data_IF_236238973086
#
_entry.id   IF_236238973086
#
_cell.length_a   1.000
_cell.length_b   1.000
_cell.length_c   1.000
_cell.angle_alpha   90.00
_cell.angle_beta   90.00
_cell.angle_gamma   90.00
#
_symmetry.space_group_name_H-M   'P 1'
#
loop_
_entity.id
_entity.type
_entity.pdbx_description
1 polymer ?
#
# COMPACT_ATOMS: atom_id res chain seq x y z
N UNK A 1 17.37 8.60 -10.77
CA UNK A 1 17.40 9.80 -11.49
C UNK A 1 17.91 10.53 -11.11
N UNK A 2 16.56 11.19 -10.50
CA UNK A 2 17.03 12.49 -9.78
C UNK A 2 17.69 12.49 -8.06
N UNK A 3 17.70 11.05 -7.65
CA UNK A 3 18.38 11.36 -6.58
C UNK A 3 19.75 11.87 -6.71
N UNK A 4 20.51 12.42 -5.81
CA UNK A 4 21.71 12.98 -5.67
C UNK A 4 22.67 12.16 -5.40
N UNK A 5 22.42 11.17 -4.63
CA UNK A 5 23.32 10.08 -4.02
C UNK A 5 23.01 9.11 -5.16
N UNK A 6 24.85 8.39 -5.18
CA UNK A 6 24.48 7.72 -6.91
C UNK A 6 24.79 5.82 -5.51
N UNK A 7 24.01 5.20 -6.14
CA UNK A 7 24.22 3.88 -5.67
C UNK A 7 25.57 3.43 -5.70
N UNK A 8 25.56 2.07 -4.41
CA UNK A 8 27.25 2.23 -4.86
C UNK A 8 27.99 1.15 -5.83
N UNK A 9 26.95 0.29 -6.73
CA UNK A 9 27.45 0.00 -8.03
C UNK A 9 27.60 1.25 -9.01
N UNK A 10 27.56 2.57 -8.56
CA UNK A 10 27.39 3.36 -9.64
C UNK A 10 25.99 3.53 -10.89
N UNK A 11 25.03 2.74 -10.50
CA UNK A 11 24.38 3.15 -11.34
C UNK A 11 22.64 3.58 -10.99
N UNK A 12 22.47 4.91 -11.44
CA UNK A 12 21.23 5.64 -11.11
C UNK A 12 19.78 5.03 -11.49
N UNK A 13 19.99 3.92 -11.73
CA UNK A 13 18.69 3.42 -12.35
C UNK A 13 18.26 2.59 -11.34
N UNK A 14 19.37 2.02 -10.10
CA UNK A 14 18.46 1.27 -8.75
C UNK A 14 17.81 2.13 -8.45
N UNK A 15 16.84 2.00 -7.19
CA UNK A 15 15.88 2.17 -6.52
C UNK A 15 17.22 2.49 -5.27
N UNK A 16 17.19 3.84 -4.61
CA UNK A 16 18.01 3.98 -3.37
C UNK A 16 17.11 4.60 -2.45
N UNK A 17 17.07 3.72 -0.94
CA UNK A 17 16.44 4.93 0.33
C UNK A 17 17.23 3.97 1.46
N UNK A 18 16.71 5.09 2.16
CA UNK A 18 17.39 5.13 3.57
C UNK A 18 16.82 4.21 4.76
N UNK A 19 16.78 3.34 5.76
CA UNK A 19 16.03 3.13 6.65
C UNK A 19 15.68 3.91 7.54
N UNK A 20 14.56 4.29 7.84
CA UNK A 20 13.54 5.44 8.24
C UNK A 20 13.92 5.24 9.49
N UNK A 21 13.87 4.01 10.00
CA UNK A 21 14.04 4.54 11.78
C UNK A 21 15.40 3.94 12.55
N UNK A 22 16.25 4.43 11.74
CA UNK A 22 18.02 4.15 11.64
C UNK A 22 18.57 5.27 12.32
N UNK A 23 19.38 5.19 13.08
CA UNK A 23 20.35 6.84 13.37
C UNK A 23 21.15 6.87 14.33
N UNK A 24 22.23 7.54 13.78
CA UNK A 24 23.64 7.56 14.30
C UNK A 24 23.83 7.05 15.55
N UNK A 25 24.88 6.30 15.92
CA UNK A 25 25.26 6.34 17.45
C UNK A 25 26.52 6.05 18.07
N UNK A 26 27.09 7.42 18.12
CA UNK A 26 28.33 7.52 18.23
C UNK A 26 29.31 7.03 19.82
N UNK A 27 28.12 6.49 20.57
CA UNK A 27 28.68 6.00 21.86
C UNK A 27 30.43 5.41 21.93
N UNK A 28 31.04 5.98 22.52
CA UNK A 28 32.51 5.26 22.58
C UNK A 28 33.48 5.22 21.29
N UNK A 29 32.78 6.50 20.26
CA UNK A 29 33.73 6.96 19.34
C UNK A 29 34.30 8.48 19.62
N UNK A 30 35.44 8.78 19.56
CA UNK A 30 36.00 10.15 19.83
C UNK A 30 36.50 10.87 18.30
N UNK A 31 36.73 11.94 18.63
CA UNK A 31 37.04 12.99 17.20
C UNK A 31 36.03 12.67 16.12
N UNK A 32 34.19 12.52 16.28
CA UNK A 32 33.28 12.55 15.64
C UNK A 32 33.62 14.64 15.01
N UNK A 33 33.70 14.14 13.68
CA UNK A 33 33.46 15.53 12.59
C UNK A 33 31.78 15.54 12.13
N UNK A 34 31.91 13.97 11.41
CA UNK A 34 30.29 14.12 10.58
C UNK A 34 29.84 12.32 11.29
N UNK A 35 28.99 12.83 12.23
CA UNK A 35 28.19 11.12 12.81
C UNK A 35 27.21 10.60 11.45
N UNK A 36 27.06 11.00 10.28
CA UNK A 36 26.49 10.61 9.69
C UNK A 36 27.27 9.18 9.04
N UNK A 37 28.59 9.86 8.82
CA UNK A 37 29.74 8.73 7.88
C UNK A 37 30.55 8.21 8.99
N UNK A 38 30.18 8.63 10.14
CA UNK A 38 31.57 8.22 10.87
C UNK A 38 30.81 6.97 11.79
N UNK A 39 29.71 7.37 12.59
CA UNK A 39 28.91 6.48 13.54
C UNK A 39 27.92 5.18 13.20
N UNK A 40 27.77 3.77 13.50
CA UNK A 40 27.16 3.27 13.32
C UNK A 40 25.41 3.41 13.54
N UNK A 41 24.80 3.29 12.51
CA UNK A 41 23.40 2.95 12.82
C UNK A 41 23.00 2.42 13.66
N UNK A 42 22.46 2.31 14.58
CA UNK A 42 21.33 1.84 15.50
C UNK A 42 19.80 2.09 15.49
N UNK A 43 19.02 1.53 16.04
CA UNK A 43 17.50 1.04 15.60
C UNK A 43 16.98 2.23 16.41
N UNK A 44 16.17 2.99 16.28
CA UNK A 44 14.72 3.88 16.89
C UNK A 44 13.70 3.94 16.54
N UNK A 45 13.01 2.64 16.86
CA UNK A 45 11.31 2.62 16.35
C UNK A 45 10.84 3.19 16.66
N UNK A 46 9.74 4.00 15.63
CA UNK A 46 8.83 5.33 15.53
C UNK A 46 9.68 6.90 15.42
N UNK A 47 10.69 6.89 15.54
CA UNK A 47 11.71 7.96 15.35
C UNK A 47 12.25 7.54 14.15
N UNK A 48 11.37 9.11 13.43
CA UNK A 48 11.73 9.21 11.80
C UNK A 48 12.92 9.92 12.19
N UNK A 49 14.12 9.39 11.10
CA UNK A 49 15.63 10.02 10.89
C UNK A 49 15.18 10.50 9.51
N UNK A 50 15.51 12.01 9.96
CA UNK A 50 15.06 12.79 8.25
C UNK A 50 16.02 12.70 7.45
N UNK A 51 17.39 12.22 7.70
CA UNK A 51 17.45 11.71 6.40
C UNK A 51 16.99 11.18 5.26
N UNK A 52 16.58 10.34 5.37
CA UNK A 52 15.76 9.49 4.12
C UNK A 52 15.30 10.86 3.28
N UNK A 53 14.55 12.01 3.79
CA UNK A 53 14.48 13.04 2.86
C UNK A 53 15.65 13.51 1.76
N UNK A 54 17.00 13.17 2.11
CA UNK A 54 18.14 13.32 1.14
C UNK A 54 17.89 12.70 0.08
N UNK A 55 17.13 11.58 -0.13
CA UNK A 55 16.65 10.58 -1.33
C UNK A 55 15.57 10.67 -2.09
N UNK A 56 15.86 11.39 -3.24
CA UNK A 56 14.02 11.34 -3.72
C UNK A 56 13.44 10.19 -4.20
N UNK A 57 13.78 9.38 -4.15
CA UNK A 57 13.26 7.91 -4.71
C UNK A 57 12.10 7.05 -4.20
N UNK A 58 11.82 7.39 -2.91
CA UNK A 58 10.70 6.70 -2.35
C UNK A 58 9.82 7.84 -2.35
N UNK A 59 9.98 9.14 -2.37
CA UNK A 59 9.08 10.00 -2.14
C UNK A 59 8.66 10.19 -3.99
N UNK A 60 9.59 10.19 -4.93
CA UNK A 60 9.08 9.99 -6.33
C UNK A 60 8.15 8.86 -6.87
N UNK A 61 8.75 7.93 -6.32
CA UNK A 61 7.96 6.38 -6.58
C UNK A 61 6.38 6.68 -5.95
N UNK A 62 6.81 7.00 -4.80
CA UNK A 62 4.82 7.09 -4.26
C UNK A 62 4.40 8.08 -4.91
N UNK A 63 4.78 9.36 -5.61
CA UNK A 63 3.72 10.64 -6.34
C UNK A 63 3.74 9.57 -7.21
N UNK A 64 4.92 9.20 -8.07
CA UNK A 64 4.81 8.54 -9.87
C UNK A 64 3.28 7.64 -9.37
N UNK A 65 3.64 6.91 -8.67
CA UNK A 65 2.78 5.62 -8.57
C UNK A 65 0.87 6.27 -8.57
N UNK A 66 0.79 7.62 -7.53
CA UNK A 66 -0.51 8.40 -7.17
C UNK A 66 -1.20 8.85 -8.25
N UNK A 67 -0.01 9.74 -8.82
CA UNK A 67 -0.39 10.35 -9.94
C UNK A 67 -0.71 9.39 -11.53
N UNK A 68 -0.02 8.29 -11.73
CA UNK A 68 -0.57 7.47 -12.43
C UNK A 68 -1.67 6.85 -12.30
N UNK A 69 -2.14 6.53 -11.34
CA UNK A 69 -3.37 6.15 -10.22
C UNK A 69 -4.47 7.23 -10.67
N UNK A 70 -4.31 8.56 -10.31
CA UNK A 70 -5.43 9.57 -10.52
C UNK A 70 -5.88 9.76 -12.22
N UNK A 71 -4.53 9.77 -12.46
CA UNK A 71 -4.84 10.33 -13.98
C UNK A 71 -5.49 9.04 -15.08
N UNK A 72 -5.09 7.65 -14.55
CA UNK A 72 -5.90 6.49 -15.20
C UNK A 72 -7.46 6.77 -14.61
N UNK A 73 -7.56 7.19 -13.36
CA UNK A 73 -9.21 7.20 -13.04
C UNK A 73 -9.76 8.29 -13.75
N UNK A 74 -9.04 9.57 -13.78
CA UNK A 74 -9.55 10.61 -14.59
C UNK A 74 -10.04 10.10 -16.36
N UNK A 75 -8.96 9.42 -17.17
CA UNK A 75 -8.71 8.81 -18.41
C UNK A 75 -10.46 8.17 -18.41
N UNK A 76 -10.68 7.28 -17.27
CA UNK A 76 -11.52 6.11 -17.29
C UNK A 76 -13.25 6.95 -17.17
N UNK A 77 -13.11 8.02 -16.20
CA UNK A 77 -14.32 8.66 -16.18
C UNK A 77 -14.86 10.05 -17.46
N UNK A 78 -13.81 10.81 -17.80
CA UNK A 78 -13.92 11.39 -18.51
C UNK A 78 -13.82 11.57 -19.85
N UNK A 79 -12.96 10.28 -20.11
CA UNK A 79 -12.49 10.06 -21.62
C UNK A 79 -11.79 11.13 -22.40
N UNK A 80 -10.98 11.60 -21.30
CA UNK A 80 -10.00 12.75 -21.85
C UNK A 80 -8.51 11.73 -22.06
N UNK A 81 -8.59 12.32 -23.34
CA UNK A 81 -7.00 11.40 -23.55
C UNK A 81 -5.87 12.40 -22.95
N UNK A 82 -5.68 13.26 -22.98
CA UNK A 82 -4.73 14.37 -21.89
C UNK A 82 -4.33 13.61 -20.48
N UNK A 83 -4.71 13.05 -19.89
CA UNK A 83 -4.93 12.34 -18.87
C UNK A 83 -3.97 10.91 -19.11
N UNK A 84 -4.61 10.55 -19.72
CA UNK A 84 -4.01 8.80 -20.54
C UNK A 84 -2.38 9.22 -20.89
N UNK A 85 -2.04 10.52 -21.66
CA UNK A 85 -1.00 10.75 -22.21
C UNK A 85 -0.27 10.76 -21.14
N UNK A 86 -0.38 11.53 -20.05
CA UNK A 86 0.19 11.76 -18.51
C UNK A 86 0.70 10.62 -18.36
N UNK A 87 -0.12 9.87 -18.20
CA UNK A 87 -0.13 8.44 -16.68
C UNK A 87 0.39 7.63 -17.81
N UNK A 88 0.97 7.31 -19.35
CA UNK A 88 1.88 6.57 -20.14
C UNK A 88 3.16 7.30 -19.86
N UNK A 89 3.64 8.69 -19.70
CA UNK A 89 4.74 9.47 -19.81
C UNK A 89 5.62 8.98 -18.57
N UNK A 90 4.89 8.86 -17.78
CA UNK A 90 4.82 9.00 -16.08
C UNK A 90 5.29 6.99 -16.05
N UNK A 91 4.56 6.24 -16.68
CA UNK A 91 5.10 4.85 -16.81
C UNK A 91 6.44 4.69 -17.82
N UNK A 92 6.38 5.25 -18.91
CA UNK A 92 7.48 5.13 -19.82
C UNK A 92 8.84 5.84 -18.84
N UNK A 93 8.43 6.53 -18.44
CA UNK A 93 9.74 7.28 -17.54
C UNK A 93 10.09 6.31 -16.23
N UNK A 94 9.26 5.96 -15.61
CA UNK A 94 9.92 4.56 -14.62
C UNK A 94 10.19 3.62 -14.65
N UNK A 95 9.49 2.95 -15.89
CA UNK A 95 9.48 1.47 -15.61
C UNK A 95 10.35 0.64 -17.15
N UNK A 96 9.92 1.61 -18.46
CA UNK A 96 10.18 1.19 -19.91
C UNK A 96 11.35 1.76 -20.41
N UNK A 97 11.53 3.43 -20.13
CA UNK A 97 12.58 4.11 -20.78
C UNK A 97 14.10 4.14 -20.24
N UNK A 98 15.49 3.82 -21.34
CA UNK A 98 16.81 3.06 -20.87
C UNK A 98 17.23 3.81 -20.00
N UNK A 99 17.00 5.16 -20.28
CA UNK A 99 17.79 6.02 -19.54
C UNK A 99 17.49 6.57 -18.30
N UNK A 100 15.76 6.43 -18.32
CA UNK A 100 15.41 7.07 -16.75
C UNK A 100 14.83 6.11 -15.38
N UNK A 101 14.33 4.48 -16.20
CA UNK A 101 13.90 3.78 -15.50
C UNK A 101 14.11 2.94 -14.44
N UNK A 102 13.36 2.81 -13.61
CA UNK A 102 14.36 2.13 -12.09
C UNK A 102 14.55 0.31 -12.65
N UNK A 103 15.33 -0.14 -12.17
CA UNK A 103 15.74 -1.47 -11.68
C UNK A 103 14.72 -1.96 -11.60
N UNK A 104 14.35 -3.74 -11.75
CA UNK A 104 13.31 -4.52 -11.40
C UNK A 104 14.06 -5.40 -9.98
N UNK A 105 14.33 -4.34 -9.32
CA UNK A 105 15.16 -4.48 -8.43
C UNK A 105 15.31 -3.67 -7.15
N UNK A 106 15.11 -4.15 -5.91
CA UNK A 106 15.64 -3.02 -4.51
C UNK A 106 16.59 -3.37 -3.45
N UNK A 107 17.56 -3.69 -4.24
CA UNK A 107 18.84 -4.01 -3.58
C UNK A 107 19.32 -2.93 -2.96
N UNK A 108 19.44 -1.70 -2.59
CA UNK A 108 19.51 -0.57 -2.32
C UNK A 108 18.82 -0.12 -1.49
N UNK A 109 17.35 -0.98 -0.93
CA UNK A 109 16.27 -0.24 -0.01
C UNK A 109 16.59 -0.19 1.05
N UNK A 110 16.59 0.49 1.72
CA UNK A 110 15.92 1.18 3.51
C UNK A 110 18.15 0.28 3.62
N UNK A 111 19.04 0.89 3.11
CA UNK A 111 20.19 1.31 3.51
C UNK A 111 20.53 1.66 4.77
N UNK A 112 21.35 0.89 5.93
CA UNK A 112 21.46 1.23 6.83
C UNK A 112 23.13 2.20 6.74
N UNK A 113 23.09 3.42 7.02
CA UNK A 113 24.08 4.61 6.69
C UNK A 113 25.03 4.39 7.74
N UNK A 114 26.10 5.04 8.04
CA UNK A 114 27.74 4.68 8.82
C UNK A 114 28.51 3.85 8.15
N UNK A 115 29.87 4.17 8.94
CA UNK A 115 30.76 3.40 7.66
C UNK A 115 30.58 2.37 7.33
N UNK A 116 31.15 1.67 6.47
CA UNK A 116 31.24 0.75 5.62
C UNK A 116 30.29 0.34 4.24
N UNK A 117 30.17 -0.94 3.85
CA UNK A 117 29.43 -0.96 2.69
C UNK A 117 27.86 -0.63 2.73
N UNK A 118 27.72 0.27 2.01
CA UNK A 118 26.06 0.24 1.66
C UNK A 118 25.37 -1.10 1.32
N UNK A 119 24.36 -1.41 1.68
CA UNK A 119 23.87 -2.88 1.60
C UNK A 119 22.47 -2.18 1.85
N UNK A 120 21.18 -2.69 0.16
CA UNK A 120 19.83 -2.58 0.84
C UNK A 120 19.39 -3.66 2.26
N UNK A 121 18.54 -3.70 2.35
CA UNK A 121 17.63 -5.05 3.57
C UNK A 121 16.53 -5.39 2.78
N UNK A 122 15.64 -6.53 3.39
CA UNK A 122 14.45 -6.94 3.28
C UNK A 122 13.39 -6.18 3.78
N UNK A 123 13.52 -5.26 4.33
CA UNK A 123 12.32 -4.37 4.62
C UNK A 123 12.35 -3.09 3.84
N UNK A 124 13.51 -3.13 3.31
CA UNK A 124 13.55 -2.43 1.78
C UNK A 124 12.22 -2.31 0.48
N UNK A 125 11.75 -3.85 0.41
CA UNK A 125 10.71 -4.27 -0.52
C UNK A 125 9.47 -3.66 -0.10
N UNK A 126 9.40 -3.11 1.17
CA UNK A 126 8.13 -2.31 1.47
C UNK A 126 7.79 -0.99 0.97
N UNK A 127 9.24 -0.17 0.76
CA UNK A 127 8.85 0.47 -0.27
C UNK A 127 8.33 0.85 -1.47
N UNK A 128 8.18 -0.44 -2.43
CA UNK A 128 7.54 -0.25 -3.64
C UNK A 128 6.33 -0.97 -3.09
N UNK A 129 5.26 -0.84 -2.24
CA UNK A 129 4.17 -1.93 -1.68
C UNK A 129 3.29 -1.15 -2.52
N UNK A 130 3.33 0.25 -3.34
CA UNK A 130 2.35 0.84 -3.71
C UNK A 130 1.85 0.36 -5.32
N UNK A 131 3.21 -0.04 -5.98
CA UNK A 131 3.48 -0.72 -7.13
C UNK A 131 2.02 -1.59 -7.52
N UNK A 132 1.56 -2.23 -6.52
CA UNK A 132 0.27 -2.81 -7.02
C UNK A 132 -0.86 -2.18 -7.33
N UNK A 133 -0.92 -1.17 -7.77
CA UNK A 133 -1.79 -0.24 -8.10
C UNK A 133 -1.32 0.22 -9.53
N UNK A 134 -0.32 -0.44 -10.37
CA UNK A 134 0.41 -0.10 -11.94
C UNK A 134 -0.54 -0.94 -12.79
N UNK A 135 -0.99 -2.42 -12.40
CA UNK A 135 -1.38 -3.20 -12.79
C UNK A 135 -2.80 -2.73 -12.93
N UNK A 136 -3.74 -1.95 -12.36
CA UNK A 136 -4.54 -1.64 -12.30
C UNK A 136 -4.94 -0.83 -13.52
N UNK A 137 -4.53 0.39 -12.93
CA UNK A 137 -3.72 1.64 -14.27
C UNK A 137 -3.16 1.07 -15.46
N UNK A 138 -2.70 -0.02 -15.41
CA UNK A 138 -2.29 -0.28 -16.69
C UNK A 138 -3.94 -1.08 -17.99
N UNK A 139 -4.22 -2.09 -16.63
CA UNK A 139 -6.01 -2.30 -17.32
C UNK A 139 -6.79 -1.07 -17.82
N UNK A 140 -6.97 -0.17 -17.25
CA UNK A 140 -7.20 1.26 -17.61
C UNK A 140 -6.89 1.78 -19.12
N UNK A 141 -5.74 2.17 -19.43
CA UNK A 141 -4.82 2.52 -19.97
C UNK A 141 -5.03 1.94 -21.62
N UNK A 142 -4.93 1.04 -21.39
CA UNK A 142 -5.19 -0.31 -22.39
C UNK A 142 -6.00 0.43 -23.50
N UNK A 143 -6.95 1.13 -23.37
CA UNK A 143 -8.00 1.67 -23.97
C UNK A 143 -8.05 2.84 -24.60
N UNK A 144 -7.00 3.67 -23.73
CA UNK A 144 -6.10 4.62 -24.93
C UNK A 144 -5.38 5.03 -25.60
N UNK A 145 -5.47 6.00 -26.63
CA UNK A 145 -4.68 6.34 -27.86
C UNK A 145 -3.33 6.12 -27.49
N UNK A 146 -3.02 6.49 -26.33
CA UNK A 146 -1.38 6.96 -26.44
C UNK A 146 -0.85 5.28 -25.68
N UNK A 147 -1.44 4.58 -25.49
CA UNK A 147 -1.51 3.04 -24.85
C UNK A 147 -0.83 2.45 -25.80
N UNK A 148 0.13 1.72 -26.51
CA UNK A 148 1.07 0.83 -27.52
C UNK A 148 1.83 -0.26 -27.15
N UNK A 149 2.56 -1.13 -27.87
CA UNK A 149 3.36 -2.23 -27.75
C UNK A 149 4.61 -1.86 -26.86
N UNK A 150 5.13 -0.72 -27.13
CA UNK A 150 6.40 -0.95 -26.73
C UNK A 150 6.18 -0.29 -24.91
N UNK A 151 5.25 0.62 -24.51
CA UNK A 151 4.52 0.98 -23.10
C UNK A 151 4.02 -0.50 -22.71
N UNK A 152 3.28 -1.72 -23.34
CA UNK A 152 2.79 -2.33 -22.83
C UNK A 152 3.75 -3.85 -22.27
N UNK A 153 4.87 -3.54 -23.07
CA UNK A 153 5.83 -4.91 -23.52
C UNK A 153 6.80 -4.37 -22.18
N UNK A 154 7.07 -3.39 -21.80
CA UNK A 154 7.77 -2.89 -21.24
C UNK A 154 7.43 -2.88 -19.84
N UNK A 155 6.19 -2.90 -19.55
CA UNK A 155 5.63 -2.70 -17.92
C UNK A 155 5.63 -4.56 -17.85
N UNK A 156 5.05 -4.78 -18.73
CA UNK A 156 5.20 -6.62 -18.52
C UNK A 156 6.01 -6.89 -17.97
N UNK A 157 7.46 -6.60 -18.99
CA UNK A 157 8.33 -7.75 -18.39
C UNK A 157 9.06 -6.76 -17.24
N UNK A 158 8.78 -5.77 -17.21
CA UNK A 158 9.37 -5.08 -15.66
C UNK A 158 8.85 -6.06 -14.39
N UNK A 159 7.40 -5.93 -14.54
CA UNK A 159 6.70 -6.24 -13.33
C UNK A 159 7.13 -8.20 -13.45
N UNK A 160 7.44 -8.83 -14.81
CA UNK A 160 7.97 -10.28 -14.61
C UNK A 160 9.42 -10.23 -13.79
N UNK A 161 10.37 -9.63 -14.45
CA UNK A 161 11.36 -9.56 -13.71
C UNK A 161 11.76 -8.68 -12.24
N UNK A 162 10.68 -8.59 -11.58
CA UNK A 162 10.40 -7.79 -10.44
C UNK A 162 9.89 -8.79 -9.64
N UNK A 163 9.19 -9.57 -10.40
CA UNK A 163 8.14 -10.99 -9.46
C UNK A 163 9.44 -11.72 -9.56
N UNK A 164 10.49 -12.30 -10.65
CA UNK A 164 10.88 -13.72 -10.22
C UNK A 164 12.12 -13.09 -9.24
N UNK A 165 12.61 -11.43 -9.33
CA UNK A 165 13.47 -10.80 -8.29
C UNK A 165 12.82 -11.09 -6.91
N UNK A 166 11.80 -10.66 -7.22
CA UNK A 166 11.57 -11.41 -5.71
C UNK A 166 11.47 -12.65 -5.05
N UNK A 167 11.26 -13.29 -5.60
CA UNK A 167 11.03 -15.24 -5.65
C UNK A 167 12.11 -15.57 -5.13
N UNK A 168 13.42 -14.99 -5.79
CA UNK A 168 14.59 -15.59 -6.57
C UNK A 168 15.72 -15.09 -5.06
N UNK A 169 15.99 -13.67 -5.33
CA UNK A 169 16.53 -12.96 -4.45
C UNK A 169 16.61 -13.41 -2.56
N UNK A 170 18.39 -13.33 -2.30
CA UNK A 170 17.85 -13.42 -0.66
C UNK A 170 17.21 -12.28 -0.12
N UNK A 171 17.00 -11.20 -0.60
CA UNK A 171 16.30 -10.22 0.22
C UNK A 171 14.35 -10.42 -0.07
N UNK A 172 14.30 -10.69 -0.96
CA UNK A 172 13.07 -11.14 -0.95
C UNK A 172 12.85 -12.64 -0.17
N UNK A 173 13.29 -13.88 -0.43
CA UNK A 173 13.46 -14.99 0.71
C UNK A 173 12.90 -14.75 2.17
N UNK A 174 13.85 -13.32 2.55
CA UNK A 174 14.04 -12.71 4.32
C UNK A 174 13.28 -11.82 4.14
N UNK A 175 12.45 -10.91 3.74
CA UNK A 175 10.53 -10.30 3.32
C UNK A 175 9.55 -11.20 3.83
N UNK A 176 9.60 -12.55 2.80
CA UNK A 176 8.59 -13.35 2.94
C UNK A 176 8.80 -14.09 4.83
N UNK A 177 9.80 -14.73 5.43
CA UNK A 177 9.96 -14.67 6.28
C UNK A 177 9.60 -14.01 7.38
N UNK A 178 9.61 -12.92 7.47
CA UNK A 178 8.80 -12.16 8.56
C UNK A 178 7.78 -12.09 9.08
N UNK A 179 7.82 -11.86 10.23
CA UNK A 179 6.34 -12.30 11.06
C UNK A 179 5.29 -11.65 11.44
N UNK A 180 5.76 -10.40 10.38
CA UNK A 180 5.23 -9.15 10.55
C UNK A 180 4.60 -8.16 9.06
N UNK A 181 4.03 -6.98 9.54
CA UNK A 181 3.38 -6.33 8.11
C UNK A 181 4.43 -6.60 7.01
N UNK A 182 5.97 -6.55 6.93
CA UNK A 182 6.35 -7.06 6.02
C UNK A 182 6.32 -8.16 4.90
N UNK A 183 5.92 -9.55 5.76
CA UNK A 183 5.70 -10.52 4.99
C UNK A 183 4.41 -10.33 4.66
N UNK A 184 3.45 -9.81 4.83
CA UNK A 184 2.05 -9.40 4.56
C UNK A 184 1.71 -8.83 3.20
N UNK A 185 2.84 -7.61 3.27
CA UNK A 185 3.11 -6.65 2.28
C UNK A 185 4.06 -7.08 0.85
N UNK A 186 4.83 -8.41 1.44
CA UNK A 186 5.66 -8.90 0.60
C UNK A 186 4.55 -9.98 -0.78
N UNK A 187 3.69 -10.50 0.32
CA UNK A 187 2.69 -11.33 -0.44
C UNK A 187 1.62 -10.98 -1.09
N UNK A 188 1.25 -9.40 -0.70
CA UNK A 188 0.35 -8.53 -1.61
C UNK A 188 0.83 -8.15 -2.91
N UNK A 189 2.09 -7.90 -2.90
CA UNK A 189 2.81 -7.45 -4.06
C UNK A 189 3.18 -8.50 -4.87
N UNK A 190 4.14 -9.52 -4.26
CA UNK A 190 4.35 -10.57 -5.48
C UNK A 190 2.88 -11.23 -6.20
N UNK A 191 1.56 -11.64 -5.28
CA UNK A 191 0.55 -12.56 -5.62
C UNK A 191 0.18 -11.05 -7.06
N UNK A 192 -0.05 -9.75 -6.77
CA UNK A 192 -0.85 -9.15 -7.50
C UNK A 192 -0.06 -9.09 -8.48
N UNK A 193 1.65 -8.73 -8.53
CA UNK A 193 2.67 -9.21 -10.13
C UNK A 193 2.60 -10.54 -10.52
N UNK A 194 2.28 -11.61 -9.84
CA UNK A 194 2.10 -12.83 -10.74
C UNK A 194 0.52 -13.21 -11.39
N UNK A 195 -0.25 -12.50 -10.21
CA UNK A 195 -1.77 -12.60 -11.26
C UNK A 195 -1.63 -11.73 -12.30
N UNK A 196 -1.24 -10.39 -12.24
CA UNK A 196 -0.68 -9.32 -13.54
C UNK A 196 -0.34 -9.96 -14.70
N UNK A 197 0.64 -11.13 -14.31
CA UNK A 197 1.59 -11.66 -15.31
C UNK A 197 1.51 -12.70 -16.25
N UNK A 198 -0.06 -13.31 -15.41
CA UNK A 198 -0.90 -14.73 -16.07
C UNK A 198 -0.76 -15.89 -15.43
N UNK A 199 0.71 -15.60 -13.87
CA UNK A 199 1.06 -16.58 -13.47
C UNK A 199 -0.04 -17.35 -11.72
N UNK A 200 -1.46 -17.04 -12.66
CA UNK A 200 -2.23 -17.29 -11.47
C UNK A 200 -2.22 -18.44 -10.32
N UNK A 201 -1.61 -19.58 -10.89
CA UNK A 201 -1.20 -20.82 -10.38
C UNK A 201 -0.01 -20.68 -8.99
N UNK A 202 0.59 -19.77 -9.67
CA UNK A 202 2.16 -19.25 -8.65
C UNK A 202 1.61 -18.33 -6.68
N UNK A 203 0.87 -17.76 -7.70
CA UNK A 203 -0.38 -16.26 -6.93
C UNK A 203 -1.28 -16.95 -6.13
N UNK A 204 -1.71 -18.30 -6.06
CA UNK A 204 -2.48 -19.18 -5.22
C UNK A 204 -1.57 -19.69 -4.54
N UNK A 205 -0.58 -20.47 -4.72
CA UNK A 205 0.38 -21.28 -3.84
C UNK A 205 1.08 -20.12 -3.33
N UNK A 206 1.51 -19.21 -2.95
CA UNK A 206 1.57 -18.40 -2.60
C UNK A 206 0.92 -17.59 -1.52
N UNK A 207 -0.09 -17.60 -1.46
CA UNK A 207 -1.02 -16.82 -0.48
C UNK A 207 -2.01 -17.93 0.10
N UNK A 208 -1.50 -19.07 -0.30
CA UNK A 208 -1.58 -20.63 0.47
C UNK A 208 -0.51 -20.59 1.22
N UNK A 209 -0.08 -20.84 0.79
CA UNK A 209 1.61 -21.00 1.64
C UNK A 209 1.55 -19.76 2.72
N UNK A 210 1.33 -18.96 2.81
CA UNK A 210 1.45 -17.42 3.66
C UNK A 210 0.03 -18.19 5.14
N UNK A 211 -1.01 -18.30 4.22
CA UNK A 211 -2.03 -19.19 4.93
C UNK A 211 -2.11 -20.01 5.91
N UNK A 212 -1.13 -20.68 5.38
CA UNK A 212 -0.58 -22.14 6.41
C UNK A 212 0.45 -21.69 7.06
N UNK A 213 1.45 -20.50 7.09
CA UNK A 213 2.57 -20.28 7.56
C UNK A 213 2.27 -19.12 8.41
N UNK A 214 3.18 -17.93 8.21
CA UNK A 214 2.76 -16.42 8.65
C UNK A 214 1.83 -16.22 9.15
N UNK A 215 0.73 -16.18 8.50
CA UNK A 215 -0.49 -15.96 8.93
C UNK A 215 -1.20 -16.34 10.46
N UNK A 216 -1.09 -18.00 10.41
CA UNK A 216 -1.40 -18.75 11.54
C UNK A 216 -0.53 -18.01 13.01
N UNK A 217 0.05 -17.04 13.12
CA UNK A 217 0.62 -16.31 14.29
C UNK A 217 0.38 -14.85 13.99
N UNK A 218 -0.86 -13.70 12.90
CA UNK A 218 -0.34 -12.90 12.98
C UNK A 218 -1.37 -12.27 14.21
N UNK A 219 -2.72 -13.12 13.62
CA UNK A 219 -3.74 -12.51 15.02
C UNK A 219 -3.93 -13.72 15.94
N UNK A 220 -4.15 -12.84 17.13
CA UNK A 220 -4.40 -13.73 18.27
C UNK A 220 -6.21 -13.98 18.69
N UNK A 221 -6.54 -14.97 19.57
CA UNK A 221 -8.43 -14.82 19.55
C UNK A 221 -8.85 -13.84 20.09
N UNK A 222 -7.95 -12.77 20.58
CA UNK A 222 -8.83 -11.61 20.83
C UNK A 222 -8.95 -10.34 19.52
N UNK A 223 -8.49 -10.81 18.70
CA UNK A 223 -7.91 -10.13 17.21
C UNK A 223 -6.67 -9.22 17.63
N UNK A 224 -5.96 -8.84 18.73
CA UNK A 224 -4.62 -8.29 18.63
C UNK A 224 -3.77 -8.69 17.53
N UNK A 225 -2.82 -8.43 17.37
CA UNK A 225 -1.97 -8.42 16.06
C UNK A 225 -0.33 -8.15 16.70
N UNK A 226 0.08 -9.54 17.53
CA UNK A 226 1.26 -9.23 18.19
C UNK A 226 2.32 -8.76 18.09
N UNK A 227 2.82 -8.81 17.15
CA UNK A 227 3.89 -8.19 16.41
C UNK A 227 3.81 -7.06 15.96
N UNK A 228 2.76 -6.35 15.60
CA UNK A 228 2.53 -4.79 15.38
C UNK A 228 2.34 -4.04 16.51
N UNK A 229 1.59 -4.85 17.30
CA UNK A 229 1.35 -4.31 18.91
C UNK A 229 2.60 -3.86 19.69
N UNK A 230 3.66 -4.44 19.40
CA UNK A 230 4.94 -3.94 20.16
C UNK A 230 5.73 -2.80 19.62
N UNK A 231 5.21 -2.39 18.30
CA UNK A 231 5.51 -1.33 17.82
C UNK A 231 5.31 0.29 18.55
N UNK A 232 6.39 1.01 18.63
CA UNK A 232 5.96 2.21 19.27
C UNK A 232 4.95 3.28 18.70
N UNK A 233 3.97 2.79 17.62
CA UNK A 233 2.93 3.02 16.65
C UNK A 233 1.74 2.15 16.48
N UNK A 234 1.32 1.60 18.04
CA UNK A 234 0.67 0.37 17.99
C UNK A 234 -0.62 -0.13 16.85
N UNK A 235 -1.48 1.05 17.02
CA UNK A 235 -2.82 1.14 16.42
C UNK A 235 -2.66 1.47 14.81
N UNK A 236 -1.55 2.05 14.33
CA UNK A 236 -1.12 2.32 13.07
C UNK A 236 -0.52 0.90 12.62
N UNK A 237 0.11 0.29 12.93
CA UNK A 237 1.07 -1.00 12.52
C UNK A 237 -0.44 -2.22 12.65
N UNK A 238 -1.05 -2.16 13.33
CA UNK A 238 -2.36 -2.76 13.16
C UNK A 238 -2.82 -2.71 12.33
N UNK A 239 -3.47 -1.26 11.69
CA UNK A 239 -3.91 -1.22 10.54
C UNK A 239 -3.62 -1.40 9.83
N UNK A 240 -1.99 -1.15 9.55
CA UNK A 240 -1.42 -1.12 8.33
C UNK A 240 -1.22 -2.67 7.97
N UNK A 241 -0.86 -3.37 8.87
CA UNK A 241 -1.11 -4.93 8.52
C UNK A 241 -2.50 -5.46 7.80
N UNK A 242 -3.50 -4.52 8.79
CA UNK A 242 -5.13 -5.36 8.47
C UNK A 242 -4.72 -5.29 6.62
N UNK A 243 -4.42 -3.39 5.98
CA UNK A 243 -4.56 -3.21 5.00
C UNK A 243 -4.12 -4.15 4.19
N UNK A 244 -2.53 -4.77 4.39
CA UNK A 244 -2.47 -6.00 3.92
C UNK A 244 -3.27 -7.48 3.43
N UNK A 245 -3.32 -7.52 4.88
CA UNK A 245 -4.25 -8.88 4.74
C UNK A 245 -5.53 -8.35 4.40
N UNK A 246 -6.89 -7.35 4.28
CA UNK A 246 -7.68 -7.40 3.72
C UNK A 246 -7.65 -7.52 1.97
N UNK A 247 -6.46 -6.68 1.99
CA UNK A 247 -6.17 -6.39 -0.14
C UNK A 247 -5.67 -7.93 -0.51
N UNK A 248 -5.13 -9.22 -0.02
CA UNK A 248 -4.51 -10.63 -0.08
C UNK A 248 -5.87 -11.04 -0.02
N UNK A 249 -6.83 -10.76 0.64
CA UNK A 249 -7.83 -11.71 0.73
C UNK A 249 -9.37 -11.45 -0.29
N UNK A 250 -9.08 -10.00 -0.39
CA UNK A 250 -9.76 -9.93 -1.81
C UNK A 250 -9.24 -9.97 -3.13
N UNK A 251 -7.95 -10.38 -3.44
CA UNK A 251 -7.15 -10.91 -4.32
C UNK A 251 -7.01 -12.04 -4.15
N UNK A 252 -7.31 -12.97 -3.35
CA UNK A 252 -7.55 -14.20 -3.61
C UNK A 252 -8.52 -14.72 -4.20
N UNK A 253 -9.73 -13.94 -3.31
CA UNK A 253 -11.25 -14.43 -4.13
C UNK A 253 -11.23 -13.47 -5.86
N UNK A 254 -10.40 -13.12 -5.84
CA UNK A 254 -10.33 -12.66 -7.49
C UNK A 254 -10.10 -13.83 -7.93
N UNK A 255 -8.86 -13.90 -7.78
CA UNK A 255 -8.15 -15.48 -8.32
C UNK A 255 -8.86 -17.16 -8.33
N UNK A 256 -9.71 -17.13 -7.63
CA UNK A 256 -10.30 -18.23 -6.64
C UNK A 256 -9.24 -19.07 -6.03
N UNK A 257 -8.65 -18.23 -5.60
CA UNK A 257 -7.50 -18.98 -4.08
C UNK A 257 -8.47 -19.45 -3.14
N UNK A 258 -7.32 -19.51 -1.91
CA UNK A 258 -7.69 -19.57 -0.24
C UNK A 258 -8.14 -18.54 0.17
N UNK A 259 -9.69 -18.93 0.80
CA UNK A 259 -10.18 -17.73 0.99
C UNK A 259 -9.85 -17.36 2.43
N UNK A 260 -8.65 -16.24 2.26
CA UNK A 260 -8.21 -15.92 3.66
C UNK A 260 -8.97 -15.36 4.49
N UNK A 261 -10.26 -14.79 4.16
CA UNK A 261 -11.48 -14.14 4.68
C UNK A 261 -11.52 -15.09 6.74
N UNK A 262 -11.79 -16.12 5.73
CA UNK A 262 -12.40 -17.41 6.61
C UNK A 262 -11.39 -18.34 7.33
N UNK A 263 -9.72 -18.19 6.89
CA UNK A 263 -8.92 -18.81 7.63
C UNK A 263 -8.62 -18.64 8.67
N UNK A 264 -8.72 -19.62 9.63
CA UNK A 264 -8.31 -19.05 11.25
C UNK A 264 -6.79 -19.39 11.40
N UNK A 265 -6.46 -18.36 12.66
CA UNK A 265 -5.13 -18.32 13.02
C UNK A 265 -4.79 -19.87 13.97
N UNK A 266 -4.21 -20.22 14.74
CA UNK A 266 -3.92 -20.91 15.47
C UNK A 266 -4.56 -20.78 16.73
N UNK A 267 -5.04 -19.55 16.90
CA UNK A 267 -5.75 -19.20 18.29
C UNK A 267 -6.96 -18.79 17.62
N UNK A 268 -7.88 -19.55 16.54
CA UNK A 268 -9.01 -19.38 16.17
C UNK A 268 -9.70 -18.03 15.57
N UNK A 269 -9.03 -16.83 15.38
CA UNK A 269 -9.03 -15.76 15.31
C UNK A 269 -9.23 -15.47 13.58
N UNK A 270 -9.67 -15.09 12.89
CA UNK A 270 -9.87 -14.72 11.59
C UNK A 270 -8.91 -12.71 11.27
N UNK A 271 -9.33 -12.32 9.95
CA UNK A 271 -9.10 -10.60 9.96
C UNK A 271 -10.65 -10.14 10.45
N UNK A 272 -11.76 -10.58 10.51
CA UNK A 272 -12.52 -10.16 11.52
C UNK A 272 -12.28 -9.57 12.86
N UNK A 273 -11.44 -10.36 13.12
CA UNK A 273 -11.27 -9.85 14.77
C UNK A 273 -10.65 -9.56 15.34
N UNK A 274 -9.23 -9.25 13.88
CA UNK A 274 -8.29 -8.28 14.10
C UNK A 274 -9.04 -6.15 13.42
N UNK A 275 -10.52 -6.74 12.58
CA UNK A 275 -10.86 -5.62 12.96
C UNK A 275 -11.39 -4.69 13.97
N UNK A 276 -12.42 -5.88 14.60
CA UNK A 276 -13.27 -5.59 15.28
C UNK A 276 -12.84 -5.14 16.82
N UNK A 277 -11.29 -5.91 16.87
CA UNK A 277 -10.21 -5.67 18.44
C UNK A 277 -10.13 -4.03 18.08
N UNK A 278 -10.00 -3.65 16.70
CA UNK A 278 -9.10 -1.99 16.55
C UNK A 278 -10.87 -1.13 16.89
N UNK A 279 -11.81 -1.27 16.81
CA UNK A 279 -12.52 -0.45 16.82
C UNK A 279 -13.07 0.34 18.04
N UNK A 280 -12.80 -0.47 18.98
CA UNK A 280 -12.90 0.10 20.15
C UNK A 280 -12.21 1.48 20.59
N UNK A 281 -10.74 0.91 20.45
CA UNK A 281 -9.37 1.52 20.66
C UNK A 281 -8.99 3.18 19.98
N UNK A 282 -8.24 3.55 21.10
CA UNK A 282 -8.06 4.99 20.90
C UNK A 282 -6.56 5.19 20.25
N UNK A 283 -6.63 6.00 19.41
CA UNK A 283 -5.09 5.64 18.54
C UNK A 283 -4.79 6.96 19.46
N UNK A 284 -3.39 6.70 20.25
CA UNK A 284 -2.46 7.28 21.32
C UNK A 284 -1.86 8.56 20.52
N UNK A 285 -1.28 8.65 19.26
CA UNK A 285 -0.54 9.12 18.46
C UNK A 285 -1.35 9.77 17.68
N UNK A 286 -2.75 10.39 17.64
CA UNK A 286 -3.57 11.05 16.90
C UNK A 286 -2.96 12.49 16.33
N UNK A 287 -1.62 12.89 17.32
CA UNK A 287 -1.43 14.57 16.83
C UNK A 287 -1.39 14.57 15.13
N UNK A 288 -0.99 12.96 14.65
CA UNK A 288 -0.19 13.21 13.15
C UNK A 288 -1.14 11.96 12.22
N UNK A 289 -1.95 11.39 12.95
CA UNK A 289 -2.92 10.34 12.45
C UNK A 289 -4.24 9.90 13.22
N UNK A 290 -5.03 10.30 12.99
CA UNK A 290 -6.33 9.72 13.35
C UNK A 290 -7.03 8.27 13.24
N UNK A 291 -7.96 7.79 14.09
CA UNK A 291 -8.85 6.46 13.80
C UNK A 291 -9.18 6.14 12.47
N UNK A 292 -9.88 7.14 11.52
CA UNK A 292 -10.07 6.91 10.24
C UNK A 292 -8.65 6.05 9.38
N UNK A 293 -7.77 5.87 9.86
CA UNK A 293 -6.94 5.22 8.99
C UNK A 293 -7.61 3.64 9.07
N UNK A 294 -8.61 3.31 10.15
CA UNK A 294 -9.19 1.96 9.99
C UNK A 294 -10.16 1.94 8.82
N UNK A 295 -11.01 2.77 8.37
CA UNK A 295 -11.79 3.06 7.35
C UNK A 295 -11.89 1.88 6.19
N UNK A 296 -10.33 1.64 5.54
CA UNK A 296 -10.94 0.95 4.11
C UNK A 296 -11.15 -0.89 5.35
N UNK A 297 -10.10 -1.11 6.02
CA UNK A 297 -10.70 -2.11 6.82
C UNK A 297 -12.27 -2.53 7.16
N UNK A 298 -12.74 -1.77 7.75
CA UNK A 298 -14.26 -1.38 7.75
C UNK A 298 -14.73 -1.65 6.34
N UNK A 299 -14.78 -0.87 5.93
CA UNK A 299 -15.61 -1.22 4.60
C UNK A 299 -15.32 -2.15 3.73
N UNK A 300 -14.24 -3.22 3.63
CA UNK A 300 -13.81 -4.60 3.02
C UNK A 300 -14.66 -5.85 4.16
N UNK A 301 -14.54 -5.03 5.39
CA UNK A 301 -15.07 -6.02 6.51
C UNK A 301 -16.56 -6.35 6.53
N UNK A 302 -16.40 -4.81 6.01
CA UNK A 302 -18.80 -4.90 6.23
C UNK A 302 -19.01 -5.34 4.98
N UNK A 303 -18.21 -5.50 3.62
CA UNK A 303 -18.85 -5.77 2.69
C UNK A 303 -18.59 -7.43 2.56
N UNK A 304 -17.65 -8.04 2.71
CA UNK A 304 -17.23 -9.53 3.27
C UNK A 304 -18.51 -10.57 4.12
N UNK A 305 -18.15 -9.74 5.81
CA UNK A 305 -19.11 -10.39 6.34
C UNK A 305 -20.51 -10.07 6.76
N UNK A 306 -20.79 -8.80 6.29
CA UNK A 306 -22.04 -7.86 6.60
C UNK A 306 -22.34 -7.41 7.70
N UNK A 307 -23.03 -6.30 7.96
CA UNK A 307 -23.08 -5.95 9.20
C UNK A 307 -24.62 -5.53 9.86
N UNK A 308 -25.44 -6.67 10.20
CA UNK A 308 -26.66 -6.57 10.70
C UNK A 308 -26.56 -6.43 11.82
N UNK A 309 -25.81 -5.74 12.73
CA UNK A 309 -25.88 -5.27 14.06
C UNK A 309 -25.99 -3.52 13.72
N UNK A 310 -25.20 -3.20 12.50
CA UNK A 310 -24.86 -1.54 12.46
C UNK A 310 -23.69 -1.40 13.14
N UNK A 311 -22.91 -2.30 13.54
CA UNK A 311 -21.49 -2.29 14.20
C UNK A 311 -20.27 -1.01 12.90
N UNK A 312 -20.11 -2.09 11.68
CA UNK A 312 -19.04 -1.15 10.88
C UNK A 312 -19.85 0.03 10.29
N UNK A 313 -21.00 0.38 9.92
CA UNK A 313 -22.07 1.21 9.66
C UNK A 313 -21.38 2.56 10.47
N UNK A 314 -22.20 2.34 11.57
CA UNK A 314 -22.29 2.98 12.65
C UNK A 314 -20.47 3.51 13.39
N UNK A 315 -19.73 2.73 13.05
CA UNK A 315 -17.97 3.08 13.02
C UNK A 315 -17.66 4.36 11.85
N UNK A 316 -18.13 3.43 10.66
CA UNK A 316 -17.68 4.38 9.52
C UNK A 316 -18.06 5.89 9.70
N UNK A 317 -19.45 5.54 9.95
CA UNK A 317 -20.03 7.08 9.84
C UNK A 317 -19.68 8.37 11.50
N UNK A 318 -18.91 7.26 12.10
CA UNK A 318 -18.45 8.15 13.06
C UNK A 318 -17.31 8.70 13.09
N UNK A 319 -16.62 8.03 12.31
CA UNK A 319 -14.86 8.08 11.78
C UNK A 319 -14.52 9.16 10.61
N UNK A 320 -15.60 9.49 9.59
CA UNK A 320 -15.86 9.94 8.60
C UNK A 320 -16.08 11.86 9.43
N UNK A 321 -17.18 11.52 10.14
CA UNK A 321 -17.63 12.97 11.06
C UNK A 321 -16.54 13.57 11.76
N UNK A 322 -15.50 12.77 12.32
CA UNK A 322 -14.28 13.26 12.84
C UNK A 322 -13.34 14.04 11.91
N UNK A 323 -13.42 13.32 10.96
CA UNK A 323 -12.46 13.67 9.76
C UNK A 323 -12.29 14.07 8.77
N UNK A 324 -13.77 15.49 8.25
CA UNK A 324 -13.90 15.53 7.32
C UNK A 324 -13.97 14.94 6.30
N UNK A 325 -13.96 13.48 5.83
CA UNK A 325 -13.94 12.76 4.92
C UNK A 325 -12.75 12.51 4.71
N UNK A 326 -11.55 13.01 5.34
CA UNK A 326 -9.91 13.14 5.33
C UNK A 326 -9.39 11.39 5.59
N UNK A 327 -9.60 10.59 4.77
CA UNK A 327 -8.07 9.37 5.57
C UNK A 327 -7.05 9.47 4.26
N UNK A 328 -5.89 9.31 5.37
CA UNK A 328 -5.00 9.17 4.54
C UNK A 328 -4.80 7.15 3.84
N UNK A 329 -5.71 7.40 3.03
CA UNK A 329 -6.09 6.00 2.76
C UNK A 329 -4.45 5.09 2.40
N UNK A 330 -4.09 4.39 2.53
CA UNK A 330 -2.90 3.34 1.78
C UNK A 330 -3.29 2.49 0.86
N UNK A 331 -4.67 2.13 0.64
CA UNK A 331 -5.29 1.41 -0.53
C UNK A 331 -6.43 2.40 -1.12
N UNK A 332 -6.67 1.87 -2.52
CA UNK A 332 -7.61 2.64 -2.97
C UNK A 332 -8.82 1.27 -2.65
N UNK A 333 -10.38 1.55 -2.41
CA UNK A 333 -11.16 0.23 -2.19
C UNK A 333 -12.40 1.36 -2.73
N UNK A 334 -13.09 0.75 -3.46
CA UNK A 334 -14.42 1.20 -3.84
C UNK A 334 -15.71 0.12 -3.46
N UNK A 335 -16.21 0.70 -1.84
CA UNK A 335 -16.82 -0.28 -1.20
C UNK A 335 -17.78 -0.62 -1.90
N UNK A 336 -18.84 -2.04 -2.00
CA UNK A 336 -19.59 -2.30 -2.99
C UNK A 336 -21.15 -1.42 -2.25
N UNK A 337 -21.34 -1.57 -0.76
CA UNK A 337 -22.07 -0.15 0.32
C UNK A 337 -22.37 0.92 -0.55
N UNK A 338 -21.11 1.33 -1.28
CA UNK A 338 -21.53 2.57 -2.07
C UNK A 338 -22.56 2.34 -3.27
N UNK A 339 -22.46 1.15 -3.81
CA UNK A 339 -22.73 1.34 -4.92
C UNK A 339 -24.59 0.95 -5.24
N UNK A 340 -24.94 0.28 -3.83
CA UNK A 340 -26.13 -0.09 -4.08
C UNK A 340 -27.21 1.22 -3.34
N UNK A 341 -26.48 2.12 -3.48
CA UNK A 341 -27.63 3.33 -3.22
C UNK A 341 -28.14 3.30 -1.99
N UNK A 342 -27.93 2.28 -0.82
CA UNK A 342 -28.97 2.01 0.32
C UNK A 342 -28.11 2.08 1.18
N UNK A 343 -27.30 3.46 1.84
CA UNK A 343 -26.80 3.20 3.37
C UNK A 343 -27.98 3.85 4.24
N UNK A 344 -28.71 2.31 4.46
CA UNK A 344 -29.99 3.06 5.15
C UNK A 344 -29.33 2.56 6.77
N UNK A 345 -29.67 3.20 7.66
CA UNK A 345 -29.37 3.03 9.18
C UNK A 345 -30.32 1.93 10.19
N UNK A 346 -30.27 1.72 11.22
CA UNK A 346 -31.23 0.41 11.85
C UNK A 346 -32.61 1.37 12.16
N UNK A 347 -32.81 3.11 11.69
CA UNK A 347 -34.05 3.85 11.69
C UNK A 347 -34.66 4.27 9.94
N UNK A 348 -34.26 3.69 9.45
CA UNK A 348 -34.53 3.60 7.94
C UNK A 348 -34.49 4.98 6.96
N UNK A 349 -33.72 5.92 7.84
CA UNK A 349 -33.54 7.17 7.05
C UNK A 349 -31.96 6.81 5.80
N UNK A 350 -33.05 7.30 4.56
CA UNK A 350 -31.73 7.02 3.66
C UNK A 350 -30.59 8.76 3.88
N UNK A 351 -29.59 8.56 3.57
CA UNK A 351 -28.97 9.99 3.60
C UNK A 351 -28.54 10.61 1.65
N UNK A 352 -29.31 11.59 1.84
CA UNK A 352 -29.14 11.54 0.30
C UNK A 352 -27.68 12.53 0.64
N UNK A 353 -26.65 12.40 -0.14
CA UNK A 353 -25.38 13.08 -0.30
C UNK A 353 -25.30 14.52 -1.07
N UNK A 354 -26.28 14.84 -1.82
CA UNK A 354 -26.38 16.02 -2.72
C UNK A 354 -26.50 17.14 -1.52
N UNK A 355 -25.97 17.29 -0.94
CA UNK A 355 -25.91 18.71 0.16
C UNK A 355 -24.63 19.11 0.98
N UNK A 356 -23.62 18.56 0.00
CA UNK A 356 -22.16 19.24 0.70
C UNK A 356 -21.26 20.20 -0.48
N UNK A 357 -21.83 21.40 -0.64
CA UNK A 357 -21.52 22.49 -1.53
C UNK A 357 -20.33 23.08 -0.67
N UNK A 358 -19.53 23.37 -1.16
CA UNK A 358 -17.97 24.62 -0.89
C UNK A 358 -16.91 23.77 0.16
N UNK A 359 -15.88 23.99 0.00
CA UNK A 359 -14.63 24.47 0.39
C UNK A 359 -13.57 24.86 -0.17
N UNK A 360 -12.55 25.15 0.06
CA UNK A 360 -11.65 25.95 -0.50
C UNK A 360 -10.64 24.81 -0.85
N UNK A 361 -10.27 25.42 -2.62
CA UNK A 361 -8.89 25.49 -2.79
C UNK A 361 -7.58 25.58 -2.25
N UNK A 362 -6.88 24.61 -1.39
CA UNK A 362 -5.59 24.93 -1.19
C UNK A 362 -5.01 23.35 -0.57
N UNK A 363 -4.67 22.84 -1.57
CA UNK A 363 -3.62 21.47 -0.94
C UNK A 363 -3.86 20.29 -1.90
N UNK A 364 -2.99 20.20 -2.89
CA UNK A 364 -3.70 18.97 -3.91
C UNK A 364 -2.88 17.71 -3.07
N UNK A 365 -2.83 17.80 -2.13
CA UNK A 365 -2.91 16.53 -0.84
C UNK A 365 -4.13 16.06 -0.45
N UNK A 366 -4.78 17.50 -0.30
CA UNK A 366 -6.29 17.36 0.41
C UNK A 366 -7.36 16.47 -0.88
N UNK A 367 -7.64 16.84 -1.77
CA UNK A 367 -8.33 16.49 -2.92
C UNK A 367 -8.56 14.42 -3.16
N UNK A 368 -7.33 13.79 -2.66
CA UNK A 368 -7.65 12.55 -2.46
C UNK A 368 -8.56 11.70 -1.60
N UNK A 369 -7.97 12.89 -0.13
CA UNK A 369 -8.95 12.11 0.85
C UNK A 369 -10.46 12.34 0.45
N UNK A 370 -10.83 13.74 0.41
CA UNK A 370 -12.46 13.87 -0.16
C UNK A 370 -12.89 13.87 -1.36
N UNK A 371 -11.86 13.79 -2.49
CA UNK A 371 -12.38 13.77 -4.19
C UNK A 371 -12.53 12.59 -4.96
N UNK A 372 -11.60 11.50 -4.48
CA UNK A 372 -11.89 10.34 -4.79
C UNK A 372 -12.84 9.64 -4.05
N UNK A 373 -13.49 9.73 -2.86
CA UNK A 373 -13.76 9.40 -1.73
C UNK A 373 -15.42 10.01 -2.45
N UNK A 374 -15.53 11.37 -2.86
CA UNK A 374 -17.07 11.96 -3.30
C UNK A 374 -16.96 11.16 -4.95
N UNK A 375 -15.85 11.13 -5.99
CA UNK A 375 -16.48 11.24 -6.87
C UNK A 375 -16.92 9.17 -6.98
N UNK A 376 -16.47 8.80 -6.26
CA UNK A 376 -17.28 7.15 -6.01
C UNK A 376 -18.04 7.07 -5.59
N UNK A 377 -18.91 8.02 -4.90
CA UNK A 377 -20.02 8.53 -4.20
C UNK A 377 -21.16 8.96 -4.63
N UNK A 378 -20.80 10.10 -5.41
CA UNK A 378 -21.77 11.11 -5.80
C UNK A 378 -21.91 10.28 -7.42
N UNK A 379 -22.16 8.88 -7.70
CA UNK A 379 -23.11 8.68 -8.70
C UNK A 379 -22.17 8.03 -10.19
N UNK A 380 -21.63 8.07 -9.69
CA UNK A 380 -20.70 7.16 -11.13
C UNK A 380 -20.74 5.94 -10.37
N UNK A 381 -21.00 4.28 -10.57
CA UNK A 381 -20.87 3.70 -9.92
C UNK A 381 -19.55 3.15 -11.21
N UNK A 382 -18.28 2.96 -10.43
CA UNK A 382 -17.56 2.43 -11.07
C UNK A 382 -17.81 0.74 -11.33
N UNK A 383 -17.94 0.35 -12.46
CA UNK A 383 -18.43 -0.96 -12.94
C UNK A 383 -16.98 -1.97 -12.72
N UNK A 384 -16.60 -2.60 -11.80
CA UNK A 384 -15.89 -3.40 -11.74
C UNK A 384 -16.32 -4.49 -12.37
N UNK A 385 -17.14 -4.77 -12.72
CA UNK A 385 -18.04 -5.80 -13.94
C UNK A 385 -17.17 -5.69 -15.40
N UNK A 386 -16.86 -7.17 -15.40
CA UNK A 386 -16.57 -7.70 -16.25
C UNK A 386 -15.08 -7.45 -17.09
N UNK A 387 -13.85 -8.39 -17.28
CA UNK A 387 -12.69 -9.04 -17.50
C UNK A 387 -13.17 -10.06 -17.38
N UNK A 388 -13.17 -11.53 -17.47
CA UNK A 388 -13.21 -13.06 -17.64
C UNK A 388 -11.66 -12.82 -18.21
#
# INVERSE_FOLDING_TARGET
>A
MNTTVTPPNGNKREYISYAPYLWPSCKGIKNITDPETQCPYKPRDGLYNPDVRNLSDPVDSRNMVKDVLSLSIFYQLHGDENFAEKAVQLLDTWFVNEETSMLPEVIYGQIKRGPGEWKGREEGILDTRLYVYIPVAVRILEKSRAWNDNIDKGIRNWISDFSNWLMNSNLGKQAFKRSNNHATFYVAQLATYLEFSGRIDEARNLIRKFSETTFQNMILKSGEQPMESKRTKPYHYQCFNLEALTYIALLSQKINGTNLWEIRTKDGATIQNAVDYLIPLKNQDAGQEGESILLPALYKARDYYGDQSGKYANTISKFLKTTNGASEWWTIYSPKSLRDGNVKNSNGKSYNYDNYDSYSENSATSLFGTSLYAMLSFGLGVFFMFLY
#
